data_IF_740418800979
#
_entry.id   IF_740418800979
#
_cell.length_a   1.000
_cell.length_b   1.000
_cell.length_c   1.000
_cell.angle_alpha   90.00
_cell.angle_beta   90.00
_cell.angle_gamma   90.00
#
_symmetry.space_group_name_H-M   'P 1'
#
loop_
_entity.id
_entity.type
_entity.pdbx_description
1 polymer ?
#
# COMPACT_ATOMS: atom_id res chain seq x y z
N UNK A 1 -1.60 -16.41 -22.44
CA UNK A 1 -0.84 -16.38 -22.35
C UNK A 1 -0.19 -16.05 -22.14
N UNK A 2 -0.71 -16.11 -22.34
CA UNK A 2 -0.10 -15.93 -21.46
C UNK A 2 0.81 -16.13 -21.11
N UNK A 3 1.39 -15.93 -20.82
CA UNK A 3 2.35 -16.45 -20.19
C UNK A 3 2.56 -15.71 -19.43
N UNK A 4 3.07 -15.97 -18.33
CA UNK A 4 3.27 -14.91 -17.35
C UNK A 4 4.81 -14.80 -17.15
N UNK A 5 5.15 -13.69 -16.18
CA UNK A 5 6.53 -14.16 -16.27
C UNK A 5 6.31 -14.65 -14.88
N UNK A 6 7.21 -15.53 -14.33
CA UNK A 6 7.38 -16.18 -13.19
C UNK A 6 7.98 -14.65 -11.73
N UNK A 7 8.33 -13.85 -12.14
CA UNK A 7 8.57 -12.82 -11.43
C UNK A 7 7.72 -11.67 -11.23
N UNK A 8 7.10 -10.93 -10.65
CA UNK A 8 6.44 -9.79 -10.67
C UNK A 8 7.15 -8.65 -11.28
N UNK A 9 6.13 -7.59 -11.60
CA UNK A 9 7.14 -6.34 -12.14
C UNK A 9 7.13 -5.83 -10.95
N UNK A 10 8.48 -4.36 -11.37
CA UNK A 10 8.67 -4.03 -9.92
C UNK A 10 7.72 -2.59 -10.31
N UNK A 11 6.82 -2.57 -10.89
CA UNK A 11 6.25 -1.37 -10.79
C UNK A 11 4.69 -2.12 -9.94
N UNK A 12 4.58 -3.01 -10.01
CA UNK A 12 3.35 -3.35 -9.65
C UNK A 12 3.61 -3.79 -7.99
N UNK A 13 4.31 -4.58 -7.77
CA UNK A 13 5.13 -4.21 -5.86
C UNK A 13 5.50 -3.07 -5.49
N UNK A 14 5.94 -1.97 -6.36
CA UNK A 14 6.18 -0.51 -5.53
C UNK A 14 4.62 -0.12 -5.45
N UNK A 15 4.11 0.00 -6.48
CA UNK A 15 2.50 0.11 -5.92
C UNK A 15 2.17 -0.57 -4.86
N UNK A 16 1.85 -1.67 -4.94
CA UNK A 16 1.35 -2.32 -3.87
C UNK A 16 2.04 -1.61 -2.22
N UNK A 17 3.22 -1.72 -2.08
CA UNK A 17 3.99 -1.38 -0.99
C UNK A 17 3.64 0.46 -0.73
N UNK A 18 3.50 1.06 -1.99
CA UNK A 18 3.28 2.37 -1.84
C UNK A 18 1.59 2.48 -0.56
N UNK A 19 1.00 1.50 -1.76
CA UNK A 19 -0.63 2.24 -1.37
C UNK A 19 -0.83 1.49 0.07
N UNK A 20 -0.05 0.37 0.86
CA UNK A 20 -0.03 -0.31 1.80
C UNK A 20 0.62 0.80 2.75
N UNK A 21 1.67 1.29 2.89
CA UNK A 21 2.00 2.59 3.42
C UNK A 21 1.00 3.43 3.24
N UNK A 22 0.59 4.08 2.63
CA UNK A 22 -0.38 5.41 2.64
C UNK A 22 -1.38 4.50 3.15
N UNK A 23 -2.38 3.67 3.23
CA UNK A 23 -3.28 3.73 3.48
C UNK A 23 -3.00 3.02 5.10
N UNK A 24 -1.88 2.27 5.30
CA UNK A 24 -1.51 2.77 6.67
C UNK A 24 -1.24 3.58 7.71
N UNK A 25 -0.77 4.40 6.99
CA UNK A 25 -0.45 6.19 7.72
C UNK A 25 -1.73 7.41 7.83
N UNK A 26 -2.70 6.89 6.85
CA UNK A 26 -4.04 7.28 7.17
C UNK A 26 -4.87 6.67 8.27
N UNK A 27 -4.44 5.28 8.38
CA UNK A 27 -5.40 5.15 9.15
C UNK A 27 -4.67 5.33 10.59
N UNK A 28 -3.59 5.41 10.95
CA UNK A 28 -2.96 5.98 11.94
C UNK A 28 -2.90 7.22 12.52
N UNK A 29 -3.01 7.98 11.34
CA UNK A 29 -3.38 9.28 11.45
C UNK A 29 -4.99 9.58 11.65
N UNK A 30 -5.57 9.22 11.23
CA UNK A 30 -7.27 9.54 11.50
C UNK A 30 -7.31 8.85 13.42
N UNK A 31 -7.23 7.59 13.49
CA UNK A 31 -7.43 6.74 15.30
C UNK A 31 -6.64 7.77 15.65
N UNK A 32 -4.99 8.92 15.64
CA UNK A 32 -4.72 9.61 16.46
C UNK A 32 -5.70 10.95 16.78
N UNK A 33 -6.34 11.08 15.44
CA UNK A 33 -6.85 12.64 15.84
C UNK A 33 -8.03 12.27 16.58
N UNK A 34 -9.10 10.85 16.50
CA UNK A 34 -10.00 10.50 17.07
C UNK A 34 -9.81 10.57 18.07
N UNK A 35 -8.20 10.47 18.72
CA UNK A 35 -8.01 10.05 20.11
C UNK A 35 -7.81 11.49 20.46
N UNK A 36 -7.17 12.34 19.68
CA UNK A 36 -7.01 13.71 20.24
C UNK A 36 -8.25 14.36 20.19
N UNK A 37 -8.96 14.08 19.84
CA UNK A 37 -10.59 14.94 19.38
C UNK A 37 -11.42 14.41 20.36
#
# INVERSE_FOLDING_TARGET
MTHRDPHPDPVVIGRRVFLITVVSALAFALAAYVLVS
#
